data_IF_940360518256
#
_entry.id   IF_940360518256
#
_cell.length_a   1.000
_cell.length_b   1.000
_cell.length_c   1.000
_cell.angle_alpha   90.00
_cell.angle_beta   90.00
_cell.angle_gamma   90.00
#
_symmetry.space_group_name_H-M   'P 1'
#
loop_
_entity.id
_entity.type
_entity.pdbx_description
1 polymer ?
#
# COMPACT_ATOMS: atom_id res chain seq x y z
N UNK A 1 19.44 -9.13 -25.57
CA UNK A 1 17.74 -9.38 -25.81
C UNK A 1 17.15 -10.20 -24.41
N UNK A 2 18.07 -10.99 -23.69
CA UNK A 2 17.25 -11.63 -22.80
C UNK A 2 17.57 -10.66 -21.55
N UNK A 3 18.20 -9.51 -21.31
CA UNK A 3 18.04 -8.19 -20.16
C UNK A 3 17.00 -7.93 -20.29
N UNK A 4 16.67 -7.28 -21.39
CA UNK A 4 15.15 -6.40 -21.91
C UNK A 4 14.11 -7.10 -21.21
N UNK A 5 14.53 -8.94 -21.38
CA UNK A 5 12.52 -9.46 -21.27
C UNK A 5 12.65 -9.44 -19.66
N UNK A 6 13.82 -9.11 -18.73
CA UNK A 6 14.06 -9.27 -17.42
C UNK A 6 13.66 -7.86 -16.77
N UNK A 7 14.00 -7.04 -17.57
CA UNK A 7 12.85 -5.95 -17.24
C UNK A 7 11.54 -5.67 -17.45
N UNK A 8 11.45 -6.16 -18.39
CA UNK A 8 9.85 -6.24 -18.46
C UNK A 8 8.93 -7.23 -17.64
N UNK A 9 9.33 -8.02 -17.22
CA UNK A 9 8.84 -8.69 -16.01
C UNK A 9 9.00 -8.17 -15.22
N UNK A 10 10.33 -7.88 -14.63
CA UNK A 10 10.41 -6.59 -13.18
C UNK A 10 9.03 -5.69 -13.33
N UNK A 11 9.11 -4.93 -13.90
CA UNK A 11 7.92 -3.99 -14.12
C UNK A 11 6.51 -4.53 -14.28
N UNK A 12 6.03 -5.49 -14.88
CA UNK A 12 4.89 -6.32 -14.51
C UNK A 12 4.68 -6.79 -13.62
N UNK A 13 5.52 -7.69 -12.89
CA UNK A 13 5.12 -8.40 -11.39
C UNK A 13 5.24 -7.11 -10.49
N UNK A 14 6.18 -5.90 -10.26
CA UNK A 14 5.83 -4.97 -9.79
C UNK A 14 4.61 -4.13 -9.61
N UNK A 15 4.04 -4.32 -11.03
CA UNK A 15 2.75 -3.13 -10.77
C UNK A 15 1.59 -4.36 -10.55
N UNK A 16 1.54 -5.77 -11.09
CA UNK A 16 0.91 -6.41 -10.07
C UNK A 16 0.45 -6.96 -9.06
N UNK A 17 1.74 -7.04 -8.62
CA UNK A 17 2.06 -7.20 -6.64
C UNK A 17 1.61 -5.63 -6.18
N UNK A 18 1.89 -5.04 -6.40
CA UNK A 18 1.44 -3.46 -5.93
C UNK A 18 0.20 -3.46 -6.01
N UNK A 19 -0.82 -3.67 -6.91
CA UNK A 19 -2.37 -3.54 -7.54
C UNK A 19 -2.94 -4.84 -6.44
N UNK A 20 -2.10 -5.98 -6.01
CA UNK A 20 -2.66 -7.31 -5.30
C UNK A 20 -2.30 -6.78 -4.04
N UNK A 21 -1.54 -5.73 -3.50
CA UNK A 21 -1.60 -5.40 -2.06
C UNK A 21 -2.53 -3.97 -1.87
N UNK A 22 -2.77 -3.45 -2.89
CA UNK A 22 -3.75 -2.28 -2.89
C UNK A 22 -5.11 -2.53 -2.63
N UNK A 23 -5.18 -3.84 -3.55
CA UNK A 23 -6.83 -4.93 -3.42
C UNK A 23 -6.94 -5.55 -2.37
N UNK A 24 -6.17 -5.91 -1.82
CA UNK A 24 -5.86 -7.03 -0.32
C UNK A 24 -6.00 -6.10 0.86
N UNK A 25 -5.27 -4.88 1.16
CA UNK A 25 -5.26 -3.99 1.93
C UNK A 25 -6.49 -3.62 2.06
N UNK A 26 -7.21 -2.64 0.90
CA UNK A 26 -8.49 -2.39 0.70
C UNK A 26 -9.72 -3.17 1.59
N UNK A 27 -9.86 -4.33 0.92
CA UNK A 27 -10.64 -4.89 1.41
C UNK A 27 -10.62 -5.46 3.24
N UNK A 28 -9.81 -6.26 3.47
CA UNK A 28 -8.67 -5.79 4.74
C UNK A 28 -9.46 -4.88 5.65
N UNK A 29 -9.03 -3.70 4.85
CA UNK A 29 -9.11 -2.27 5.50
C UNK A 29 -10.79 -1.84 6.03
N UNK A 30 -11.96 -2.25 4.74
CA UNK A 30 -13.25 -2.27 4.57
C UNK A 30 -13.71 -3.70 5.41
N UNK A 31 -13.41 -4.63 5.65
CA UNK A 31 -13.59 -5.18 6.74
C UNK A 31 -13.95 -5.03 7.69
N UNK A 32 -12.28 -4.73 8.15
CA UNK A 32 -12.01 -3.83 10.08
C UNK A 32 -12.68 -2.42 10.27
N UNK A 33 -12.86 -1.33 9.18
CA UNK A 33 -13.76 -0.46 9.32
C UNK A 33 -14.95 -1.43 9.59
N UNK A 34 -15.42 -1.99 8.72
CA UNK A 34 -17.29 -2.13 9.12
C UNK A 34 -16.69 -3.10 10.46
N UNK A 35 -16.30 -3.85 11.00
CA UNK A 35 -16.16 -4.23 12.36
C UNK A 35 -16.23 -3.35 13.58
N UNK A 36 -14.99 -2.56 13.03
CA UNK A 36 -15.60 -1.15 14.13
C UNK A 36 -16.59 -0.49 13.56
N UNK A 37 -17.50 -0.25 13.26
CA UNK A 37 -18.78 0.13 13.14
C UNK A 37 -19.94 -0.44 13.58
N UNK A 38 -19.39 -1.62 13.80
CA UNK A 38 -20.33 -2.31 14.60
C UNK A 38 -20.30 -3.05 15.92
N UNK A 39 -18.74 -3.13 16.16
CA UNK A 39 -18.18 -3.07 17.91
C UNK A 39 -17.69 -1.91 18.05
N UNK A 40 -17.72 -1.24 17.66
CA UNK A 40 -16.52 0.18 18.69
C UNK A 40 -15.43 0.27 18.75
N UNK A 41 -14.81 -1.09 18.71
CA UNK A 41 -13.71 -1.35 19.48
C UNK A 41 -13.02 -0.70 18.55
N UNK A 42 -11.75 0.14 19.65
CA UNK A 42 -11.05 1.28 18.88
C UNK A 42 -9.52 0.39 18.17
N UNK A 43 -9.17 -1.07 18.83
CA UNK A 43 -8.37 -1.60 18.27
C UNK A 43 -8.56 -1.37 16.84
N UNK A 44 -9.95 -1.60 16.40
CA UNK A 44 -10.22 -2.49 14.83
C UNK A 44 -10.29 -1.18 14.32
N UNK A 45 -10.35 0.26 14.90
CA UNK A 45 -10.17 1.35 13.91
C UNK A 45 -8.70 1.87 13.72
N UNK A 46 -7.67 1.30 14.47
CA UNK A 46 -6.44 1.54 14.43
C UNK A 46 -5.97 0.15 12.91
N UNK A 47 -6.15 -0.63 13.13
CA UNK A 47 -6.31 -2.06 11.86
C UNK A 47 -6.72 -1.50 10.91
N UNK A 48 -7.84 -1.17 10.98
CA UNK A 48 -8.34 -0.15 9.69
C UNK A 48 -7.85 0.72 9.05
N UNK A 49 -6.42 1.50 9.75
CA UNK A 49 -5.74 2.47 9.55
C UNK A 49 -4.56 2.35 8.47
N UNK A 50 -4.34 1.11 9.58
CA UNK A 50 -2.70 0.13 9.25
C UNK A 50 -2.83 -0.32 7.94
N UNK A 51 -3.87 -0.87 7.59
CA UNK A 51 -4.56 -1.35 6.14
C UNK A 51 -4.61 -0.53 5.18
N UNK A 52 -5.08 1.02 5.37
CA UNK A 52 -5.40 2.14 4.42
C UNK A 52 -3.99 2.37 3.86
N UNK A 53 -2.77 2.76 5.03
CA UNK A 53 -1.35 2.46 5.14
C UNK A 53 -1.18 1.92 3.66
N UNK A 54 -0.85 0.72 3.55
CA UNK A 54 -0.38 -0.40 2.76
C UNK A 54 -1.64 -0.34 1.88
N UNK A 55 -2.72 -0.32 1.88
CA UNK A 55 -3.70 0.23 0.37
C UNK A 55 -2.78 1.36 -0.25
N UNK A 56 -2.70 2.49 0.24
CA UNK A 56 -2.33 3.84 -0.16
C UNK A 56 -0.77 3.82 -0.47
N UNK A 57 0.08 2.82 -0.28
CA UNK A 57 1.30 2.26 -0.52
C UNK A 57 1.43 1.70 -2.02
N UNK A 58 0.32 0.82 -2.10
CA UNK A 58 0.33 -0.45 -3.38
C UNK A 58 -0.16 0.66 -4.60
N UNK A 59 -1.40 1.61 -4.26
CA UNK A 59 -2.19 2.50 -4.93
C UNK A 59 -0.62 3.66 -5.62
N UNK A 60 0.12 3.89 -5.00
CA UNK A 60 1.38 5.02 -5.24
C UNK A 60 1.79 3.94 -6.24
N UNK A 61 2.39 3.26 -5.76
CA UNK A 61 3.50 1.97 -6.64
C UNK A 61 3.23 1.56 -8.28
N UNK A 62 1.47 0.87 -7.87
CA UNK A 62 0.50 0.90 -9.23
C UNK A 62 0.41 2.17 -10.14
N UNK A 63 0.53 3.38 -9.93
CA UNK A 63 -0.02 4.47 -10.32
C UNK A 63 1.18 5.12 -11.09
N UNK A 64 2.46 4.73 -10.27
CA UNK A 64 3.73 5.09 -10.82
C UNK A 64 3.77 5.05 -12.92
N UNK A 65 3.27 3.85 -13.06
CA UNK A 65 3.60 3.58 -14.26
C UNK A 65 2.36 4.04 -15.11
N UNK A 66 1.47 4.55 -14.99
CA UNK A 66 0.58 5.25 -15.67
C UNK A 66 0.55 7.04 -15.65
N UNK A 67 1.69 7.00 -14.44
CA UNK A 67 1.78 8.77 -14.27
C UNK A 67 3.08 9.31 -14.95
N UNK A 68 4.07 7.94 -15.18
CA UNK A 68 5.51 8.40 -15.76
C UNK A 68 4.91 9.21 -17.36
N UNK A 69 4.17 9.37 -18.09
CA UNK A 69 4.01 10.09 -19.31
C UNK A 69 3.75 11.63 -18.51
N UNK A 70 3.05 11.69 -17.95
CA UNK A 70 2.68 13.14 -17.39
C UNK A 70 3.69 13.55 -15.93
N UNK A 71 4.25 12.90 -15.22
CA UNK A 71 5.52 13.54 -14.50
C UNK A 71 6.47 13.12 -14.30
N UNK A 72 7.57 14.07 -13.92
CA UNK A 72 9.16 13.90 -14.46
C UNK A 72 9.78 12.76 -13.52
N UNK A 73 10.66 11.47 -14.02
CA UNK A 73 11.05 10.14 -13.50
C UNK A 73 11.41 10.86 -12.03
N UNK A 74 12.68 11.29 -11.87
CA UNK A 74 12.78 11.97 -10.76
C UNK A 74 11.17 12.17 -9.75
N UNK A 75 10.22 12.88 -9.70
CA UNK A 75 9.42 13.14 -8.52
C UNK A 75 8.92 11.90 -8.62
N UNK A 76 8.32 11.09 -9.54
CA UNK A 76 7.38 9.30 -9.26
C UNK A 76 8.63 8.58 -8.47
N UNK A 77 10.61 8.83 -9.10
CA UNK A 77 11.01 7.80 -7.84
C UNK A 77 10.94 8.17 -6.77
N UNK A 78 11.46 9.82 -6.32
CA UNK A 78 10.92 9.95 -5.32
C UNK A 78 9.56 9.72 -4.39
N UNK A 79 8.96 9.77 -5.51
CA UNK A 79 7.25 9.20 -4.66
C UNK A 79 7.45 8.05 -4.13
N UNK A 80 7.78 7.00 -5.03
CA UNK A 80 8.23 5.52 -4.70
C UNK A 80 8.71 5.24 -3.37
N UNK A 81 10.17 6.03 -3.02
CA UNK A 81 10.96 5.38 -1.74
C UNK A 81 10.15 6.48 -1.11
N UNK A 82 9.24 7.56 -0.64
CA UNK A 82 8.60 7.89 -0.13
C UNK A 82 7.66 7.05 0.39
N UNK A 83 6.79 6.79 -0.62
CA UNK A 83 5.75 5.94 -0.27
C UNK A 83 5.94 4.51 0.97
N UNK A 84 7.29 4.32 0.84
CA UNK A 84 7.69 2.97 1.79
C UNK A 84 7.47 3.39 3.22
N UNK A 85 7.37 4.80 3.52
CA UNK A 85 7.29 5.14 4.97
C UNK A 85 5.86 4.70 5.33
N UNK A 86 4.78 4.77 4.25
CA UNK A 86 3.40 4.19 4.84
C UNK A 86 3.36 3.04 4.84
N UNK A 87 4.58 2.17 4.51
CA UNK A 87 4.33 0.67 5.02
C UNK A 87 4.92 0.86 6.53
N UNK A 88 6.17 1.61 6.43
CA UNK A 88 6.09 1.92 8.05
C UNK A 88 5.01 2.38 9.37
N UNK A 89 4.75 3.14 8.62
CA UNK A 89 3.24 3.70 9.71
C UNK A 89 2.17 2.83 9.65
N UNK A 90 1.53 1.85 8.93
CA UNK A 90 1.25 0.76 8.47
C UNK A 90 1.64 -0.20 9.95
N UNK A 91 2.75 -0.99 9.83
CA UNK A 91 3.17 -1.84 10.93
C UNK A 91 3.10 -1.14 12.06
N UNK A 92 3.44 0.16 11.98
CA UNK A 92 3.19 0.95 13.86
C UNK A 92 2.06 0.79 14.02
N UNK A 93 0.91 1.24 13.27
CA UNK A 93 -0.44 0.80 13.51
C UNK A 93 -0.62 -0.25 14.18
N UNK A 94 -0.11 -1.48 14.03
CA UNK A 94 -0.61 -2.61 14.22
C UNK A 94 -0.10 -3.28 15.67
N UNK A 95 1.25 -2.57 15.89
CA UNK A 95 2.06 -2.57 17.17
C UNK A 95 0.98 -2.03 17.91
N UNK A 96 0.56 -0.76 17.67
CA UNK A 96 -0.18 0.12 18.85
C UNK A 96 -1.57 -0.68 18.90
N UNK A 97 -1.83 -1.42 18.04
CA UNK A 97 -3.33 -2.04 17.68
C UNK A 97 -2.79 -3.42 19.02
N UNK A 98 -1.63 -3.82 19.18
CA UNK A 98 -1.56 -5.19 19.63
C UNK A 98 -1.00 -4.45 21.18
N UNK A 99 -0.95 -3.57 21.39
CA UNK A 99 -0.39 -3.21 22.73
C UNK A 99 -1.50 -2.15 23.47
N UNK A 100 -2.34 -1.86 22.84
CA UNK A 100 -3.94 -1.61 23.80
C UNK A 100 -4.76 -2.42 24.37
N UNK A 101 -4.09 -3.24 25.34
CA UNK A 101 -5.03 -4.24 26.16
C UNK A 101 -6.25 -3.92 27.02
#
# INVERSE_FOLDING_TARGET
>A
MQSAQLLELARLLEQYVSLGVFLVAAALGAVSYRAWRRERDPRMRIVAVGYGLFGLYGLVVFLEYLLLPYFPYATLELLEHASALLILGGLLTFFVALGKR
#
